data_IF_469347065966
#
_entry.id   IF_469347065966
#
_cell.length_a   1.000
_cell.length_b   1.000
_cell.length_c   1.000
_cell.angle_alpha   90.00
_cell.angle_beta   90.00
_cell.angle_gamma   90.00
#
_symmetry.space_group_name_H-M   'P 1'
#
loop_
_entity.id
_entity.type
_entity.pdbx_description
1 polymer ?
#
# COMPACT_ATOMS: atom_id res chain seq x y z
N UNK A 1 32.14 -23.09 -21.38
CA UNK A 1 30.94 -23.61 -21.21
C UNK A 1 30.62 -22.90 -19.45
N UNK A 2 30.10 -21.88 -19.26
CA UNK A 2 29.91 -21.30 -18.10
C UNK A 2 28.19 -22.05 -17.60
N UNK A 3 28.52 -23.21 -16.76
CA UNK A 3 27.40 -23.88 -16.22
C UNK A 3 26.49 -23.41 -15.38
N UNK A 4 25.24 -23.30 -15.32
CA UNK A 4 24.36 -23.41 -14.78
C UNK A 4 24.62 -21.48 -13.93
N UNK A 5 23.58 -20.54 -14.25
CA UNK A 5 22.89 -19.50 -13.19
C UNK A 5 22.28 -20.04 -12.23
N UNK A 6 22.57 -20.39 -10.79
CA UNK A 6 21.69 -20.67 -9.74
C UNK A 6 20.72 -19.34 -9.15
N UNK A 7 20.03 -18.44 -10.14
CA UNK A 7 19.07 -18.04 -10.37
C UNK A 7 17.88 -18.98 -10.37
N UNK A 8 17.74 -19.72 -9.16
CA UNK A 8 15.88 -20.01 -8.82
C UNK A 8 15.63 -18.81 -8.97
N UNK A 9 14.84 -18.42 -9.97
CA UNK A 9 13.39 -17.31 -9.98
C UNK A 9 12.30 -18.04 -9.18
N UNK A 10 11.99 -17.12 -7.74
CA UNK A 10 11.30 -17.74 -6.96
C UNK A 10 9.94 -17.69 -7.75
N UNK A 11 9.24 -18.62 -7.10
CA UNK A 11 8.05 -19.51 -7.55
C UNK A 11 6.93 -18.63 -6.92
N UNK A 12 6.67 -16.96 -7.51
CA UNK A 12 5.25 -16.55 -7.63
C UNK A 12 5.07 -15.84 -5.96
N UNK A 13 5.48 -14.96 -5.78
CA UNK A 13 4.37 -13.43 -6.02
C UNK A 13 5.27 -12.32 -5.54
N UNK A 14 4.71 -11.00 -6.40
CA UNK A 14 5.29 -9.80 -6.47
C UNK A 14 5.81 -9.37 -5.44
N UNK A 15 6.90 -9.12 -5.07
CA UNK A 15 7.99 -9.18 -4.21
C UNK A 15 7.41 -7.38 -3.34
N UNK A 16 6.35 -6.93 -4.20
CA UNK A 16 5.58 -5.74 -4.10
C UNK A 16 3.97 -5.60 -4.67
N UNK A 17 3.75 -5.41 -3.99
CA UNK A 17 2.24 -4.77 -4.36
C UNK A 17 2.14 -3.15 -4.58
N UNK A 18 2.08 -3.33 -5.81
CA UNK A 18 1.61 -1.50 -6.32
C UNK A 18 0.03 -1.33 -5.87
N UNK A 19 -0.07 -0.07 -5.40
CA UNK A 19 -1.84 0.64 -5.30
C UNK A 19 -1.95 1.31 -6.50
N UNK A 20 -3.08 1.03 -6.91
CA UNK A 20 -3.95 1.77 -8.59
C UNK A 20 -3.92 3.25 -7.77
N UNK A 21 -3.52 4.02 -9.35
CA UNK A 21 -3.74 4.96 -8.93
C UNK A 21 -5.38 5.94 -8.60
N UNK A 22 -6.47 4.49 -8.77
CA UNK A 22 -8.05 4.85 -8.45
C UNK A 22 -8.06 4.65 -6.86
N UNK A 23 -7.09 3.72 -6.52
CA UNK A 23 -7.02 3.36 -4.81
C UNK A 23 -6.55 4.83 -4.33
N UNK A 24 -5.11 5.35 -4.92
CA UNK A 24 -4.60 6.92 -4.27
C UNK A 24 -5.57 7.59 -4.19
N UNK A 25 -6.60 7.97 -5.46
CA UNK A 25 -7.25 8.87 -5.41
C UNK A 25 -8.38 8.81 -4.60
N UNK A 26 -9.11 7.72 -4.28
CA UNK A 26 -10.48 7.74 -3.41
C UNK A 26 -9.22 7.84 -2.05
N UNK A 27 -8.06 7.11 -1.98
CA UNK A 27 -7.54 7.03 -0.43
C UNK A 27 -7.10 9.16 0.13
N UNK A 28 -6.87 9.89 -1.43
CA UNK A 28 -6.62 11.29 -1.36
C UNK A 28 -7.86 12.21 -0.99
N UNK A 29 -8.97 11.68 -1.51
CA UNK A 29 -10.54 11.90 -1.25
C UNK A 29 -10.40 12.21 0.31
N UNK A 30 -10.33 11.13 1.10
CA UNK A 30 -10.97 10.63 2.47
C UNK A 30 -9.96 12.27 3.71
N UNK A 31 -8.46 11.73 3.03
CA UNK A 31 -7.13 12.77 3.73
C UNK A 31 -8.02 14.16 3.32
N UNK A 32 -8.26 14.27 2.53
CA UNK A 32 -8.95 15.91 1.96
C UNK A 32 -10.31 16.24 2.75
N UNK A 33 -11.29 15.28 2.98
CA UNK A 33 -12.31 15.31 3.93
C UNK A 33 -12.14 15.09 5.25
N UNK A 34 -11.66 14.48 5.77
CA UNK A 34 -11.08 14.58 7.44
C UNK A 34 -10.38 15.63 7.59
N UNK A 35 -9.71 16.44 6.45
CA UNK A 35 -9.07 17.29 7.26
C UNK A 35 -9.76 18.81 6.94
N UNK A 36 -10.60 18.70 6.24
CA UNK A 36 -11.79 19.38 6.15
C UNK A 36 -12.54 19.36 7.35
N UNK A 37 -12.69 18.37 7.79
CA UNK A 37 -13.34 18.14 8.75
C UNK A 37 -14.99 17.85 8.66
N UNK A 38 -15.13 17.45 7.53
CA UNK A 38 -16.26 16.57 7.11
C UNK A 38 -16.33 15.54 7.18
N UNK A 39 -15.79 14.61 7.27
CA UNK A 39 -15.77 13.10 8.18
C UNK A 39 -15.02 13.46 8.97
N UNK A 40 -15.31 12.38 10.44
CA UNK A 40 -14.46 12.58 11.77
C UNK A 40 -13.43 11.19 11.66
N UNK A 41 -12.62 11.12 12.19
CA UNK A 41 -11.52 9.78 11.98
C UNK A 41 -12.05 8.28 12.07
N UNK A 42 -12.92 7.77 12.65
CA UNK A 42 -13.31 6.35 13.32
C UNK A 42 -14.14 6.53 11.22
N UNK A 43 -15.06 7.03 10.77
CA UNK A 43 -15.40 7.02 9.36
C UNK A 43 -14.25 6.89 8.40
N UNK A 44 -13.39 7.92 8.81
CA UNK A 44 -12.11 7.86 7.85
C UNK A 44 -11.22 6.68 7.93
N UNK A 45 -11.08 5.95 8.92
CA UNK A 45 -10.48 4.51 9.13
C UNK A 45 -11.15 3.53 8.42
N UNK A 46 -12.64 3.83 9.02
CA UNK A 46 -13.65 2.09 8.65
C UNK A 46 -13.19 2.41 6.49
N UNK A 47 -13.52 3.56 6.01
CA UNK A 47 -13.56 3.58 4.81
C UNK A 47 -11.85 3.61 4.30
N UNK A 48 -10.96 3.57 4.75
CA UNK A 48 -9.65 3.42 4.06
C UNK A 48 -9.54 1.74 4.12
N UNK A 49 -9.90 1.17 5.45
CA UNK A 49 -9.68 -0.44 5.39
C UNK A 49 -10.93 -1.10 4.03
N UNK A 50 -12.03 -0.13 4.03
CA UNK A 50 -12.65 -0.65 2.81
C UNK A 50 -11.91 -0.72 0.91
N UNK A 51 -10.97 0.73 1.19
CA UNK A 51 -10.93 0.40 0.10
C UNK A 51 -9.15 -0.18 -0.04
N UNK A 52 -8.40 -0.21 0.68
CA UNK A 52 -7.72 -1.09 0.19
C UNK A 52 -7.95 -2.16 0.69
N UNK A 53 -9.02 -2.90 1.46
CA UNK A 53 -9.59 -4.36 1.07
C UNK A 53 -10.36 -4.79 -0.58
N UNK A 54 -10.70 -4.19 -0.88
CA UNK A 54 -10.86 -4.04 -2.14
C UNK A 54 -9.53 -4.12 -2.77
N UNK A 55 -8.33 -3.11 -2.75
CA UNK A 55 -7.33 -3.10 -3.51
C UNK A 55 -6.29 -4.29 -3.55
N UNK A 56 -6.47 -5.10 -1.90
CA UNK A 56 -5.12 -5.73 -1.86
C UNK A 56 -5.87 -6.67 -1.30
N UNK A 57 -5.49 -7.82 -2.45
CA UNK A 57 -6.42 -9.31 -2.00
C UNK A 57 -5.28 -9.90 -0.84
N UNK A 58 -3.75 -9.68 -0.74
CA UNK A 58 -2.96 -10.16 0.14
C UNK A 58 -3.25 -9.88 1.43
N UNK A 59 -3.57 -10.84 2.32
CA UNK A 59 -4.01 -10.35 3.83
C UNK A 59 -2.90 -9.64 4.72
N UNK A 60 -1.17 -10.19 4.31
CA UNK A 60 -0.55 -9.55 4.87
C UNK A 60 -0.16 -8.01 4.55
N UNK A 61 0.14 -8.25 3.21
CA UNK A 61 -0.07 -6.42 2.85
C UNK A 61 -1.03 -5.77 3.09
N UNK A 62 -2.36 -6.11 3.08
CA UNK A 62 -3.58 -5.33 4.05
C UNK A 62 -3.62 -4.95 5.22
N UNK A 63 -3.21 -5.70 6.39
CA UNK A 63 -2.57 -5.56 7.35
C UNK A 63 -1.59 -5.05 7.67
N UNK A 64 -0.24 -4.95 6.90
CA UNK A 64 0.58 -3.73 6.74
C UNK A 64 -0.08 -2.69 6.52
N UNK A 65 -0.52 -2.58 5.31
CA UNK A 65 -1.46 -1.23 4.77
C UNK A 65 -2.28 -0.50 6.34
N UNK A 66 -3.01 -1.37 6.71
CA UNK A 66 -4.11 -0.43 7.81
C UNK A 66 -3.54 -0.54 8.58
N UNK A 67 -2.68 -1.09 9.32
CA UNK A 67 -1.50 -0.99 11.01
C UNK A 67 -0.49 0.36 10.48
N UNK A 68 -0.26 0.36 9.14
CA UNK A 68 0.62 2.02 8.83
C UNK A 68 0.11 3.14 8.01
N UNK A 69 -1.36 2.73 8.06
CA UNK A 69 -2.32 4.34 7.70
C UNK A 69 -1.63 5.93 7.78
N UNK A 70 -0.82 5.84 8.87
CA UNK A 70 -0.06 7.33 9.13
C UNK A 70 0.60 7.59 8.19
N UNK A 71 1.52 6.57 7.52
CA UNK A 71 2.40 6.53 6.92
C UNK A 71 2.22 6.92 5.27
N UNK A 72 1.05 5.60 5.24
CA UNK A 72 0.13 5.38 3.63
C UNK A 72 -0.19 7.12 3.63
N UNK A 73 -1.03 7.47 4.60
CA UNK A 73 -1.92 9.23 4.22
C UNK A 73 -0.74 10.25 4.08
N UNK A 74 0.48 10.28 4.66
CA UNK A 74 1.41 11.04 4.12
C UNK A 74 1.98 10.71 3.34
N UNK A 75 2.46 9.70 2.66
CA UNK A 75 2.59 10.24 1.12
C UNK A 75 1.13 10.33 0.18
N UNK A 76 0.10 10.41 0.41
CA UNK A 76 -0.72 10.59 -0.14
C UNK A 76 -0.83 11.99 0.05
N UNK A 77 -0.66 12.72 0.91
CA UNK A 77 -0.88 14.09 1.42
C UNK A 77 0.38 14.79 0.60
N UNK A 78 0.88 14.22 0.29
CA UNK A 78 2.78 14.99 -0.49
C UNK A 78 2.30 14.69 -1.87
N UNK A 79 1.26 13.61 -2.56
CA UNK A 79 0.67 13.53 -3.63
C UNK A 79 1.68 12.90 -4.57
N UNK A 80 2.18 12.17 -3.64
CA UNK A 80 2.53 10.51 -4.34
C UNK A 80 1.45 9.82 -5.45
N UNK A 81 1.75 9.24 -5.88
CA UNK A 81 1.04 8.50 -7.38
C UNK A 81 1.40 7.28 -7.38
N UNK A 82 2.66 6.78 -7.18
CA UNK A 82 3.00 5.04 -7.56
C UNK A 82 3.66 5.30 -6.25
N UNK A 83 2.60 4.38 -5.25
CA UNK A 83 2.97 3.76 -4.10
C UNK A 83 2.29 2.60 -3.74
N UNK A 84 3.88 1.93 -3.67
CA UNK A 84 4.22 0.30 -3.51
C UNK A 84 4.59 -0.07 -2.06
N UNK A 85 4.10 -1.49 -1.86
CA UNK A 85 4.22 -2.00 -0.64
C UNK A 85 5.25 -3.01 -0.91
N UNK A 86 6.38 -3.09 -0.27
CA UNK A 86 7.43 -4.21 -0.60
C UNK A 86 7.61 -4.84 0.28
N UNK A 87 8.20 -6.03 0.32
CA UNK A 87 8.50 -7.08 0.90
C UNK A 87 9.63 -7.68 0.52
N UNK A 88 10.73 -7.64 1.82
CA UNK A 88 11.82 -8.65 1.47
C UNK A 88 12.29 -9.98 1.64
N UNK A 89 13.40 -10.44 1.81
CA UNK A 89 13.87 -12.00 2.29
C UNK A 89 13.46 -12.48 3.17
N UNK A 90 13.15 -11.51 4.37
CA UNK A 90 13.41 -11.71 5.69
C UNK A 90 11.92 -11.05 6.13
N UNK A 91 10.57 -10.93 5.12
CA UNK A 91 9.32 -10.65 5.63
C UNK A 91 9.37 -9.62 6.35
N UNK A 92 10.51 -8.43 6.11
CA UNK A 92 10.04 -6.83 6.41
C UNK A 92 9.30 -6.32 5.33
N UNK A 93 7.89 -5.74 5.65
CA UNK A 93 7.26 -5.05 4.85
C UNK A 93 7.64 -2.90 4.81
N UNK A 94 7.59 -2.42 4.02
CA UNK A 94 7.50 -1.22 3.80
C UNK A 94 7.15 -0.40 2.41
N UNK A 95 6.47 0.97 2.91
CA UNK A 95 6.30 1.80 1.52
C UNK A 95 7.54 2.53 1.00
N UNK A 96 7.08 2.03 -0.81
CA UNK A 96 7.94 2.84 -1.26
C UNK A 96 7.27 3.98 -2.10
N UNK A 97 7.86 4.86 -2.46
CA UNK A 97 7.20 6.31 -2.94
C UNK A 97 8.02 6.70 -4.59
N UNK A 98 7.69 6.69 -5.24
CA UNK A 98 8.29 7.48 -6.57
C UNK A 98 7.77 8.26 -7.28
#
# INVERSE_FOLDING_TARGET
MITKSDWDQPDERAYFHPISPDCISKLAEIVSSLSNGKIDVETAFRTYEQILSDEISDQEFLSFAIGNLNELSSYIAKGNKNIRIHRNDVDELWFDAE
#
